data_IF_709489700332
#
_entry.id   IF_709489700332
#
_cell.length_a   1.000
_cell.length_b   1.000
_cell.length_c   1.000
_cell.angle_alpha   90.00
_cell.angle_beta   90.00
_cell.angle_gamma   90.00
#
_symmetry.space_group_name_H-M   'P 1'
#
loop_
_entity.id
_entity.type
_entity.pdbx_description
1 polymer ?
#
# COMPACT_ATOMS: atom_id res chain seq x y z
N UNK A 1 -29.38 -14.25 0.46
CA UNK A 1 -28.28 -12.70 0.68
C UNK A 1 -27.15 -12.63 1.26
N UNK A 2 -25.73 -13.52 0.74
CA UNK A 2 -24.64 -12.92 1.99
C UNK A 2 -24.35 -11.58 1.67
N UNK A 3 -24.47 -10.76 3.52
CA UNK A 3 -24.27 -9.91 3.56
C UNK A 3 -22.67 -9.60 3.72
N UNK A 4 -22.35 -8.87 2.56
CA UNK A 4 -20.45 -8.70 2.44
C UNK A 4 -20.43 -6.99 3.36
N UNK A 5 -20.49 -7.25 4.49
CA UNK A 5 -19.95 -6.20 5.53
C UNK A 5 -18.74 -6.46 5.40
N UNK A 6 -17.24 -5.57 5.30
CA UNK A 6 -15.90 -6.27 5.39
C UNK A 6 -15.66 -6.13 6.65
N UNK A 7 -15.08 -6.86 7.32
CA UNK A 7 -14.93 -6.69 9.02
C UNK A 7 -14.25 -5.64 9.46
N UNK A 8 -14.61 -4.86 10.58
CA UNK A 8 -14.09 -3.44 10.85
C UNK A 8 -12.55 -3.16 10.68
N UNK A 9 -12.66 -2.33 9.94
CA UNK A 9 -11.43 -1.78 9.46
C UNK A 9 -10.23 -0.97 10.68
N UNK A 10 -9.54 -1.98 11.41
CA UNK A 10 -8.94 -1.50 12.84
C UNK A 10 -7.68 -1.90 11.85
N UNK A 11 -6.90 -0.48 11.87
CA UNK A 11 -5.21 -0.47 11.55
C UNK A 11 -4.59 -1.42 12.79
N UNK A 12 -3.77 -2.17 12.83
CA UNK A 12 -2.98 -3.21 13.43
C UNK A 12 -1.41 -2.78 13.08
N UNK A 13 -0.40 -2.31 14.47
CA UNK A 13 0.68 -2.33 14.14
C UNK A 13 1.35 -3.79 14.09
N UNK A 14 2.30 -4.16 13.24
CA UNK A 14 3.04 -5.31 12.96
C UNK A 14 4.36 -4.61 13.09
N UNK A 15 5.28 -5.81 13.64
CA UNK A 15 7.05 -5.53 13.55
C UNK A 15 7.63 -6.05 12.65
N UNK A 16 7.93 -5.44 11.46
CA UNK A 16 8.62 -6.15 10.22
C UNK A 16 9.96 -6.06 10.74
N UNK A 17 10.88 -7.22 10.29
CA UNK A 17 12.23 -6.71 10.29
C UNK A 17 12.61 -5.37 9.43
N UNK A 18 13.42 -4.40 10.29
CA UNK A 18 13.56 -3.47 9.78
C UNK A 18 12.55 -1.92 10.11
N UNK A 19 11.82 -2.24 11.17
CA UNK A 19 11.05 -1.29 11.24
C UNK A 19 9.23 -1.77 11.72
N UNK A 20 8.47 -0.56 11.91
CA UNK A 20 6.73 -0.53 12.45
C UNK A 20 5.85 -0.56 11.24
N UNK A 21 5.49 -1.63 10.89
CA UNK A 21 4.55 -1.57 9.40
C UNK A 21 3.19 -1.25 10.26
N UNK A 22 2.18 -0.54 9.79
CA UNK A 22 1.20 -0.13 9.78
C UNK A 22 0.05 -0.77 8.79
N UNK A 23 -1.06 -2.01 8.89
CA UNK A 23 -2.16 -1.53 8.13
C UNK A 23 -2.91 -1.03 8.01
N UNK A 24 -3.41 -0.35 6.67
CA UNK A 24 -3.70 0.53 6.62
C UNK A 24 -5.00 0.39 5.67
N UNK A 25 -6.45 1.27 5.75
CA UNK A 25 -7.63 0.81 5.23
C UNK A 25 -7.45 1.26 3.97
N UNK A 26 -8.46 1.18 2.60
CA UNK A 26 -8.60 1.92 1.60
C UNK A 26 -9.09 3.26 1.82
N UNK A 27 -9.73 3.58 2.99
CA UNK A 27 -10.19 5.19 3.29
C UNK A 27 -9.17 6.00 4.09
N UNK A 28 -8.56 5.46 4.69
CA UNK A 28 -7.72 5.73 5.78
C UNK A 28 -6.60 6.30 4.30
N UNK A 29 -5.76 5.45 3.01
CA UNK A 29 -5.25 5.58 1.85
C UNK A 29 -5.50 6.71 1.56
N UNK A 30 -6.52 6.94 1.10
CA UNK A 30 -7.32 7.94 0.36
C UNK A 30 -7.13 9.26 0.78
N UNK A 31 -7.46 9.31 1.92
CA UNK A 31 -6.98 10.64 3.37
C UNK A 31 -5.49 11.42 3.06
N UNK A 32 -4.86 10.10 3.16
CA UNK A 32 -3.45 9.86 3.27
C UNK A 32 -3.14 10.90 1.47
N UNK A 33 -3.61 10.05 0.99
CA UNK A 33 -3.29 10.80 -0.78
C UNK A 33 -3.51 12.16 -1.08
N UNK A 34 -4.54 12.11 0.17
CA UNK A 34 -4.65 14.26 -0.19
C UNK A 34 -3.53 14.82 0.42
N UNK A 35 -2.51 14.30 1.18
CA UNK A 35 -1.38 14.92 1.96
C UNK A 35 -0.07 14.46 1.29
N UNK A 36 0.56 15.70 0.79
CA UNK A 36 1.19 15.61 -0.11
C UNK A 36 2.83 14.57 0.00
N UNK A 37 3.22 14.32 1.74
CA UNK A 37 4.12 13.92 2.11
C UNK A 37 4.18 12.11 2.17
N UNK A 38 3.91 11.57 0.86
CA UNK A 38 3.90 10.30 0.92
C UNK A 38 4.06 9.61 -0.11
N UNK A 39 4.97 8.85 -0.72
CA UNK A 39 5.57 7.44 -1.59
C UNK A 39 4.70 6.55 -1.97
N UNK A 40 3.89 6.77 -2.84
CA UNK A 40 3.09 5.15 -2.99
C UNK A 40 3.42 4.60 -3.83
N UNK A 41 3.91 3.20 -3.94
CA UNK A 41 4.30 2.50 -4.48
C UNK A 41 3.46 0.70 -4.89
N UNK A 42 3.05 1.13 -5.68
CA UNK A 42 2.07 -0.30 -6.21
C UNK A 42 2.94 -1.55 -6.73
N UNK A 43 2.85 -2.58 -5.87
CA UNK A 43 3.53 -3.69 -5.78
C UNK A 43 2.68 -5.37 -6.65
N UNK A 44 1.67 -4.29 -7.45
CA UNK A 44 0.45 -6.20 -7.49
C UNK A 44 1.01 -6.61 -8.71
N UNK A 45 1.01 -7.80 -8.74
CA UNK A 45 0.92 -8.83 -9.88
C UNK A 45 0.07 -9.57 -9.83
N UNK A 46 -0.66 -10.37 -11.03
CA UNK A 46 -0.48 -9.43 -12.44
C UNK A 46 -0.88 -8.16 -12.38
N UNK A 47 -0.62 -7.32 -13.11
CA UNK A 47 -0.38 -5.82 -13.26
C UNK A 47 -1.53 -5.35 -13.62
N UNK A 48 -2.45 -4.69 -12.91
CA UNK A 48 -4.25 -4.58 -12.67
C UNK A 48 -3.84 -2.73 -13.61
N UNK A 49 -4.94 -2.37 -12.76
CA UNK A 49 -5.25 -0.98 -12.68
C UNK A 49 -4.02 0.26 -12.43
N UNK A 50 -3.52 0.65 -12.36
CA UNK A 50 -2.65 1.32 -11.24
C UNK A 50 -3.52 2.37 -10.59
N UNK A 51 -3.63 3.01 -9.58
CA UNK A 51 -4.19 3.85 -8.53
C UNK A 51 -3.64 5.24 -9.02
N UNK A 52 -4.49 6.57 -9.10
CA UNK A 52 -4.17 7.42 -9.49
C UNK A 52 -3.64 8.32 -8.51
N UNK A 53 -2.21 8.45 -9.01
CA UNK A 53 -1.54 9.06 -7.44
C UNK A 53 -0.56 7.79 -7.40
N UNK A 54 -0.26 7.04 -7.85
CA UNK A 54 0.89 5.96 -7.88
C UNK A 54 2.45 6.52 -8.08
N UNK A 55 3.10 7.09 -7.23
CA UNK A 55 4.64 7.85 -8.00
C UNK A 55 5.34 6.70 -7.87
N UNK A 56 5.26 5.14 -7.71
CA UNK A 56 6.35 4.23 -7.93
C UNK A 56 5.44 2.80 -8.43
N UNK A 57 6.11 1.81 -9.61
CA UNK A 57 4.94 1.08 -9.73
C UNK A 57 5.74 0.00 -10.00
N UNK A 58 6.20 -0.88 -9.13
CA UNK A 58 7.27 -1.99 -9.14
C UNK A 58 6.66 -3.02 -8.55
N UNK A 59 6.41 -4.11 -9.43
CA UNK A 59 6.40 -5.94 -9.13
C UNK A 59 6.80 -6.03 -7.95
N UNK A 60 6.32 -6.74 -7.33
CA UNK A 60 6.97 -7.25 -6.28
C UNK A 60 7.90 -8.68 -6.30
N UNK A 61 8.11 -9.15 -7.74
CA UNK A 61 9.05 -10.20 -7.99
C UNK A 61 10.12 -8.95 -8.24
N UNK A 62 10.62 -7.67 -8.36
CA UNK A 62 11.24 -6.83 -8.63
C UNK A 62 11.90 -5.79 -7.83
N UNK A 63 11.13 -6.09 -6.65
CA UNK A 63 11.22 -4.55 -5.60
C UNK A 63 12.63 -4.83 -4.89
N UNK A 64 13.06 -6.33 -4.97
CA UNK A 64 13.96 -6.66 -4.35
C UNK A 64 15.62 -6.14 -5.04
N UNK A 65 14.88 -5.92 -6.43
CA UNK A 65 16.15 -5.35 -7.53
C UNK A 65 16.24 -4.01 -7.33
N UNK A 66 15.36 -3.04 -6.64
CA UNK A 66 14.29 -2.18 -7.57
C UNK A 66 14.51 -1.23 -6.07
N UNK A 67 14.97 -1.64 -5.31
CA UNK A 67 14.66 -1.00 -3.63
C UNK A 67 15.71 -0.09 -3.17
N UNK A 68 17.09 0.05 -3.77
CA UNK A 68 17.95 1.13 -3.87
C UNK A 68 17.12 2.26 -5.25
N UNK A 69 15.88 2.52 -5.76
CA UNK A 69 15.44 3.20 -6.06
C UNK A 69 14.25 3.77 -5.57
N UNK A 70 14.25 2.97 -4.44
CA UNK A 70 12.76 3.70 -2.72
C UNK A 70 13.66 5.14 -2.04
N UNK A 71 13.16 6.07 -2.61
CA UNK A 71 14.01 6.84 -0.97
C UNK A 71 14.07 6.55 0.61
#
# INVERSE_FOLDING_TARGET
PHDNQPPAESSAATEARGGTVTDITASQLRDMLGSEDLVLVNVHVPHGADIPGTDLSIPYDEIGARAGEIP
#
